data_IF_485268379427
#
_entry.id   IF_485268379427
#
_cell.length_a   1.000
_cell.length_b   1.000
_cell.length_c   1.000
_cell.angle_alpha   90.00
_cell.angle_beta   90.00
_cell.angle_gamma   90.00
#
_symmetry.space_group_name_H-M   'P 1'
#
loop_
_entity.id
_entity.type
_entity.pdbx_description
1 polymer ?
#
# COMPACT_ATOMS: atom_id res chain seq x y z
N UNK A 1 54.31 46.13 8.77
CA UNK A 1 55.51 45.13 7.65
C UNK A 1 54.26 44.45 7.48
N UNK A 2 54.12 44.32 6.00
CA UNK A 2 54.88 45.10 4.59
C UNK A 2 54.59 44.24 3.49
N UNK A 3 53.88 44.34 2.51
CA UNK A 3 53.26 44.40 1.56
C UNK A 3 53.43 43.15 0.61
N UNK A 4 52.34 42.35 -0.41
CA UNK A 4 52.89 41.93 -1.65
C UNK A 4 51.83 41.34 -2.15
N UNK A 5 51.18 42.41 -2.94
CA UNK A 5 50.79 42.71 -3.87
C UNK A 5 51.32 42.35 -5.19
N UNK A 6 51.16 41.47 -5.95
CA UNK A 6 51.58 40.99 -7.61
C UNK A 6 50.94 41.44 -8.57
N UNK A 7 50.78 42.21 -9.04
CA UNK A 7 49.81 42.61 -10.44
C UNK A 7 51.00 42.14 -11.87
N UNK A 8 50.22 41.86 -13.03
CA UNK A 8 50.78 41.85 -13.75
C UNK A 8 50.95 40.65 -14.75
N UNK A 9 49.73 41.17 -16.11
CA UNK A 9 49.30 41.82 -17.30
C UNK A 9 48.70 40.51 -18.01
N UNK A 10 47.04 40.97 -18.54
CA UNK A 10 47.31 41.67 -20.16
C UNK A 10 48.04 40.77 -21.14
N UNK A 11 47.08 40.12 -22.09
CA UNK A 11 46.35 40.05 -23.03
C UNK A 11 45.36 39.49 -24.09
N UNK A 12 44.33 39.88 -25.03
CA UNK A 12 43.15 39.22 -25.06
C UNK A 12 43.67 38.90 -26.76
N UNK A 13 42.74 37.73 -27.03
CA UNK A 13 42.74 37.29 -28.84
C UNK A 13 41.69 36.71 -29.20
N UNK A 14 41.10 37.25 -30.22
CA UNK A 14 40.11 37.31 -31.07
C UNK A 14 39.91 35.74 -31.91
N UNK A 15 38.85 35.11 -32.09
CA UNK A 15 38.88 34.72 -33.36
C UNK A 15 37.16 34.42 -33.87
N UNK A 16 36.48 34.90 -34.47
CA UNK A 16 35.29 34.26 -34.79
C UNK A 16 35.35 33.26 -35.91
N UNK A 17 34.35 32.18 -36.35
CA UNK A 17 34.46 32.01 -37.47
C UNK A 17 33.77 30.42 -37.64
N UNK A 18 32.66 29.58 -37.59
CA UNK A 18 31.89 29.50 -38.83
C UNK A 18 30.48 28.63 -38.51
N UNK A 19 29.83 29.51 -39.26
CA UNK A 19 28.37 28.77 -39.30
C UNK A 19 28.47 27.38 -40.35
N UNK A 20 28.29 26.49 -40.20
CA UNK A 20 27.98 25.36 -41.74
C UNK A 20 27.15 24.65 -41.60
N UNK A 21 25.81 25.23 -41.53
CA UNK A 21 24.24 24.14 -42.24
C UNK A 21 24.11 23.95 -43.24
N UNK A 22 24.35 23.03 -44.02
CA UNK A 22 23.96 23.61 -45.76
C UNK A 22 23.48 22.17 -46.37
N UNK A 23 22.29 21.98 -46.70
CA UNK A 23 22.05 21.13 -48.34
C UNK A 23 20.60 19.96 -47.56
N UNK A 24 19.81 20.38 -47.97
CA UNK A 24 18.94 19.99 -49.19
C UNK A 24 18.10 19.00 -48.58
N UNK A 25 16.66 19.59 -48.42
CA UNK A 25 15.49 19.03 -48.73
C UNK A 25 15.69 18.49 -50.16
N UNK A 26 15.25 16.66 -50.39
CA UNK A 26 14.78 16.32 -51.31
C UNK A 26 13.81 15.09 -51.31
N UNK A 27 12.79 15.60 -51.82
CA UNK A 27 11.27 14.87 -51.98
C UNK A 27 11.54 13.89 -53.27
N UNK A 28 11.01 12.32 -52.37
CA UNK A 28 11.28 11.79 -53.40
C UNK A 28 9.83 10.33 -53.48
N UNK A 29 8.65 10.74 -53.25
CA UNK A 29 7.79 9.82 -53.45
C UNK A 29 7.75 8.08 -54.30
N UNK A 30 6.85 6.99 -53.69
CA UNK A 30 6.43 6.25 -54.35
C UNK A 30 7.07 5.52 -55.40
N UNK A 31 6.82 4.11 -55.32
CA UNK A 31 6.72 3.00 -56.06
C UNK A 31 6.82 1.34 -54.95
N UNK A 32 5.61 0.59 -55.40
CA UNK A 32 5.23 -0.26 -55.99
C UNK A 32 6.00 -2.10 -56.50
N UNK A 33 6.41 -2.96 -56.36
CA UNK A 33 5.42 -3.97 -55.48
C UNK A 33 6.48 -5.26 -55.32
N UNK A 34 5.97 -6.15 -54.55
CA UNK A 34 6.01 -7.88 -54.96
C UNK A 34 7.51 -8.45 -54.32
N UNK A 35 7.04 -8.90 -53.16
CA UNK A 35 7.31 -10.42 -53.51
C UNK A 35 6.73 -11.16 -52.15
N UNK A 36 5.73 -11.93 -52.16
CA UNK A 36 5.11 -12.95 -51.32
C UNK A 36 6.43 -14.26 -50.62
N UNK A 37 5.68 -14.55 -49.46
CA UNK A 37 6.29 -15.82 -48.80
C UNK A 37 7.40 -15.50 -47.67
N UNK A 38 6.86 -15.23 -46.43
CA UNK A 38 7.24 -16.09 -45.49
C UNK A 38 7.78 -15.67 -43.97
N UNK A 39 5.98 -15.41 -43.16
CA UNK A 39 6.50 -15.31 -41.60
C UNK A 39 4.81 -15.72 -41.36
N UNK A 40 4.48 -16.51 -41.55
CA UNK A 40 2.97 -17.58 -40.76
C UNK A 40 3.71 -18.46 -40.50
N UNK A 41 3.73 -17.60 -38.55
CA UNK A 41 4.20 -18.79 -37.38
C UNK A 41 4.18 -18.06 -36.28
N UNK A 42 4.02 -16.76 -35.65
CA UNK A 42 4.48 -16.07 -34.58
C UNK A 42 3.26 -14.74 -33.96
N UNK A 43 1.97 -15.06 -34.26
CA UNK A 43 1.08 -14.06 -33.87
C UNK A 43 -0.04 -15.13 -33.26
N UNK A 44 -0.23 -16.56 -33.49
CA UNK A 44 -1.33 -17.45 -32.93
C UNK A 44 -1.63 -17.80 -31.15
N UNK A 45 -0.13 -17.42 -30.68
CA UNK A 45 0.32 -17.47 -29.16
C UNK A 45 -0.45 -16.16 -28.29
N UNK A 46 0.04 -15.06 -29.42
CA UNK A 46 -0.25 -13.94 -27.92
C UNK A 46 -1.71 -13.65 -27.84
N UNK A 47 -2.53 -14.18 -28.73
CA UNK A 47 -3.83 -13.96 -28.11
C UNK A 47 -4.90 -15.11 -27.32
N UNK A 48 -3.85 -15.93 -27.57
CA UNK A 48 -4.22 -17.17 -26.50
C UNK A 48 -4.43 -16.58 -25.40
N UNK A 49 -3.05 -16.04 -24.89
CA UNK A 49 -2.87 -15.76 -23.45
C UNK A 49 -3.46 -14.16 -23.28
N UNK A 50 -4.19 -13.42 -23.54
CA UNK A 50 -5.06 -12.70 -23.37
C UNK A 50 -6.15 -12.60 -23.16
N UNK A 51 -6.83 -14.07 -23.62
CA UNK A 51 -8.07 -14.43 -23.84
C UNK A 51 -8.29 -14.99 -22.15
N UNK A 52 -7.14 -15.87 -22.15
CA UNK A 52 -7.05 -16.84 -20.74
C UNK A 52 -6.82 -15.87 -19.61
N UNK A 53 -6.14 -15.12 -19.64
CA UNK A 53 -6.46 -14.01 -18.12
C UNK A 53 -7.86 -12.95 -18.23
N UNK A 54 -8.12 -12.57 -19.55
CA UNK A 54 -9.77 -12.40 -19.15
C UNK A 54 -10.49 -13.15 -18.53
N UNK A 55 -10.63 -14.35 -18.71
CA UNK A 55 -11.36 -15.42 -18.19
C UNK A 55 -10.61 -15.43 -16.64
N UNK A 56 -9.77 -15.65 -16.47
CA UNK A 56 -8.88 -15.66 -15.06
C UNK A 56 -10.03 -14.17 -14.57
N UNK A 57 -9.84 -13.21 -14.97
CA UNK A 57 -10.09 -11.62 -14.14
C UNK A 57 -12.31 -12.05 -14.22
N UNK A 58 -12.83 -12.71 -15.01
CA UNK A 58 -14.32 -12.59 -14.98
C UNK A 58 -14.55 -13.85 -13.86
N UNK A 59 -13.80 -14.78 -14.02
CA UNK A 59 -13.87 -15.72 -12.94
C UNK A 59 -13.66 -15.32 -11.54
N UNK A 60 -12.86 -14.53 -11.20
CA UNK A 60 -12.88 -14.06 -10.04
C UNK A 60 -13.85 -12.63 -9.74
N UNK A 61 -13.65 -12.23 -10.62
CA UNK A 61 -14.69 -11.44 -10.32
C UNK A 61 -16.32 -11.64 -10.09
N UNK A 62 -16.65 -12.45 -11.04
CA UNK A 62 -17.68 -13.69 -10.10
C UNK A 62 -17.29 -13.71 -8.53
N UNK A 63 -16.55 -14.42 -8.58
CA UNK A 63 -16.27 -15.25 -7.50
C UNK A 63 -16.31 -14.55 -6.01
N UNK A 64 -16.10 -12.94 -6.33
CA UNK A 64 -16.08 -11.45 -5.36
C UNK A 64 -17.35 -11.35 -5.49
N UNK A 65 -18.22 -11.23 -6.37
CA UNK A 65 -19.45 -10.56 -6.24
C UNK A 65 -20.20 -11.82 -5.48
N UNK A 66 -20.09 -13.13 -6.12
CA UNK A 66 -21.11 -13.98 -5.07
C UNK A 66 -20.40 -14.27 -3.67
N UNK A 67 -19.23 -14.13 -3.22
CA UNK A 67 -19.34 -13.63 -1.75
C UNK A 67 -19.65 -12.63 -1.34
N UNK A 68 -19.96 -11.13 -1.94
CA UNK A 68 -20.19 -10.36 -1.42
C UNK A 68 -22.01 -10.36 -1.18
N UNK A 69 -22.19 -10.87 -2.63
CA UNK A 69 -23.89 -11.05 -1.99
C UNK A 69 -23.67 -12.29 -0.81
N UNK A 70 -23.32 -13.24 -0.89
CA UNK A 70 -23.49 -14.50 0.44
C UNK A 70 -23.70 -13.43 1.42
N UNK A 71 -22.19 -12.73 1.59
CA UNK A 71 -22.10 -12.17 2.88
C UNK A 71 -23.23 -11.17 3.54
N UNK A 72 -23.70 -10.41 2.47
CA UNK A 72 -24.66 -9.28 2.76
C UNK A 72 -26.32 -10.02 3.12
N UNK A 73 -26.26 -11.15 2.72
CA UNK A 73 -27.57 -12.63 2.93
C UNK A 73 -27.23 -12.50 4.34
N UNK A 74 -26.06 -13.03 4.66
CA UNK A 74 -25.66 -13.46 5.54
C UNK A 74 -25.95 -12.59 7.06
N UNK A 75 -25.40 -11.56 6.38
CA UNK A 75 -24.89 -10.04 7.83
C UNK A 75 -26.94 -9.84 7.94
N UNK A 76 -27.50 -9.74 6.40
CA UNK A 76 -28.79 -9.53 6.89
C UNK A 76 -29.90 -10.42 8.01
N UNK A 77 -29.46 -11.51 7.64
CA UNK A 77 -29.76 -12.65 8.54
C UNK A 77 -29.28 -12.71 10.20
N UNK A 78 -27.59 -12.48 9.99
CA UNK A 78 -27.30 -12.14 11.45
C UNK A 78 -27.69 -10.94 12.35
N UNK A 79 -28.17 -9.72 11.24
CA UNK A 79 -28.98 -8.69 12.17
C UNK A 79 -29.73 -9.32 12.34
N UNK A 80 -30.76 -9.95 11.61
CA UNK A 80 -32.34 -10.68 12.03
C UNK A 80 -32.13 -11.47 13.34
N UNK A 81 -31.18 -12.09 13.17
CA UNK A 81 -31.14 -13.57 14.45
C UNK A 81 -30.46 -12.82 15.39
N UNK A 82 -29.45 -11.54 15.78
CA UNK A 82 -29.31 -10.75 16.57
C UNK A 82 -30.47 -9.98 17.68
N UNK A 83 -31.36 -9.64 16.47
CA UNK A 83 -32.63 -8.65 17.00
C UNK A 83 -33.26 -10.10 17.27
N UNK A 84 -33.64 -11.33 16.33
CA UNK A 84 -34.77 -12.32 16.86
C UNK A 84 -33.85 -13.26 18.22
N UNK A 85 -32.81 -13.20 18.43
CA UNK A 85 -32.49 -13.45 20.00
C UNK A 85 -33.08 -12.83 21.26
N UNK A 86 -32.75 -10.94 20.70
CA UNK A 86 -33.20 -10.27 21.60
C UNK A 86 -34.77 -9.99 21.94
N UNK A 87 -35.21 -10.61 20.60
CA UNK A 87 -37.02 -10.81 20.22
C UNK A 87 -37.66 -12.20 21.16
N UNK A 88 -36.76 -13.39 21.34
CA UNK A 88 -36.75 -14.15 21.57
C UNK A 88 -36.88 -14.00 23.62
N UNK A 89 -36.16 -13.08 24.09
CA UNK A 89 -36.84 -12.90 25.14
C UNK A 89 -37.69 -11.56 25.61
N UNK A 90 -38.59 -11.00 24.30
CA UNK A 90 -38.89 -9.52 25.06
C UNK A 90 -40.10 -9.83 23.41
N UNK A 91 -40.95 -10.56 23.34
CA UNK A 91 -41.83 -10.68 22.75
C UNK A 91 -43.47 -11.43 23.70
N UNK A 92 -44.27 -10.50 24.22
CA UNK A 92 -45.41 -10.31 25.31
C UNK A 92 -46.25 -11.82 25.31
N UNK A 93 -46.76 -11.64 26.39
CA UNK A 93 -47.12 -12.95 27.28
C UNK A 93 -48.72 -13.54 26.23
N UNK A 94 -48.63 -14.40 25.20
CA UNK A 94 -49.93 -15.24 25.53
C UNK A 94 -50.33 -16.27 26.68
N UNK A 95 -51.00 -16.04 28.00
CA UNK A 95 -51.91 -16.57 28.41
C UNK A 95 -51.34 -18.01 29.27
N UNK A 96 -50.08 -17.93 29.49
CA UNK A 96 -49.84 -19.16 30.50
C UNK A 96 -48.40 -18.49 31.46
N UNK A 97 -47.60 -17.98 30.86
CA UNK A 97 -46.38 -17.53 31.48
C UNK A 97 -46.52 -16.99 32.70
N UNK A 98 -46.41 -17.67 33.41
CA UNK A 98 -45.43 -17.85 35.06
C UNK A 98 -44.29 -17.22 34.59
N UNK A 99 -43.54 -16.68 35.24
CA UNK A 99 -41.90 -16.65 35.75
C UNK A 99 -41.86 -17.90 36.36
N UNK A 100 -40.77 -18.54 35.69
CA UNK A 100 -40.68 -20.16 36.21
C UNK A 100 -40.09 -19.70 37.17
N UNK A 101 -40.74 -20.16 38.74
CA UNK A 101 -40.27 -19.51 40.08
C UNK A 101 -39.58 -20.36 40.22
N UNK A 102 -38.00 -20.08 41.09
CA UNK A 102 -36.76 -20.57 41.55
C UNK A 102 -36.85 -21.59 42.05
N UNK A 103 -37.92 -22.10 42.65
CA UNK A 103 -37.98 -23.87 42.47
C UNK A 103 -38.54 -24.76 41.25
N UNK A 104 -39.02 -23.98 40.45
CA UNK A 104 -39.14 -24.74 39.22
C UNK A 104 -37.57 -24.96 38.28
N UNK A 105 -36.81 -23.70 38.44
CA UNK A 105 -35.96 -24.03 37.51
C UNK A 105 -34.53 -24.70 38.08
N UNK A 106 -34.72 -24.83 40.14
CA UNK A 106 -33.88 -25.86 40.54
C UNK A 106 -34.21 -27.09 40.76
N UNK A 107 -35.06 -27.43 40.40
CA UNK A 107 -35.86 -28.83 39.96
C UNK A 107 -35.75 -28.75 38.53
N UNK A 108 -35.61 -28.21 37.50
CA UNK A 108 -35.23 -28.61 36.16
C UNK A 108 -33.37 -28.59 36.10
N UNK A 109 -32.82 -27.76 37.16
CA UNK A 109 -31.49 -27.69 36.83
C UNK A 109 -30.84 -27.77 38.38
N UNK A 110 -30.83 -29.10 38.64
CA UNK A 110 -30.55 -29.74 40.21
C UNK A 110 -28.61 -29.12 39.94
N UNK A 111 -28.26 -28.67 41.13
CA UNK A 111 -26.69 -27.93 41.42
C UNK A 111 -26.09 -29.99 41.45
N UNK A 112 -26.89 -30.55 41.81
CA UNK A 112 -26.11 -32.13 41.96
C UNK A 112 -25.47 -32.80 40.54
N UNK A 113 -26.00 -32.37 39.56
CA UNK A 113 -26.05 -32.77 38.17
C UNK A 113 -24.93 -32.52 37.59
N UNK A 114 -23.60 -33.01 37.58
CA UNK A 114 -22.19 -33.00 37.20
C UNK A 114 -22.07 -32.78 35.63
N UNK A 115 -23.08 -33.10 34.88
CA UNK A 115 -23.28 -32.60 33.54
C UNK A 115 -23.16 -31.42 33.03
N UNK A 116 -24.52 -30.78 34.38
CA UNK A 116 -24.72 -29.77 33.64
C UNK A 116 -23.65 -28.57 34.48
N UNK A 117 -22.85 -28.90 35.65
CA UNK A 117 -21.92 -27.88 36.49
C UNK A 117 -20.55 -28.20 35.18
N UNK A 118 -20.46 -28.93 34.71
CA UNK A 118 -19.42 -29.23 34.06
C UNK A 118 -19.75 -28.40 32.51
N UNK A 119 -21.16 -28.69 31.57
CA UNK A 119 -21.16 -27.67 30.62
C UNK A 119 -21.43 -26.44 31.07
N UNK A 120 -21.76 -25.68 32.42
CA UNK A 120 -21.91 -24.30 32.27
C UNK A 120 -20.47 -23.85 32.82
N UNK A 121 -19.38 -24.70 33.37
CA UNK A 121 -18.14 -24.35 33.74
C UNK A 121 -17.12 -24.47 32.10
N UNK A 122 -17.85 -25.16 30.89
CA UNK A 122 -16.86 -24.99 30.11
C UNK A 122 -17.28 -23.46 29.19
N UNK A 123 -18.54 -23.19 29.14
CA UNK A 123 -19.27 -21.92 28.95
C UNK A 123 -18.55 -20.58 29.38
N UNK A 124 -18.21 -20.97 30.68
CA UNK A 124 -17.83 -19.80 31.82
C UNK A 124 -16.24 -19.48 31.10
N UNK A 125 -15.28 -20.47 31.01
CA UNK A 125 -14.35 -20.69 30.71
C UNK A 125 -13.92 -20.35 29.22
N UNK A 126 -14.70 -20.60 28.17
CA UNK A 126 -14.82 -20.36 26.85
C UNK A 126 -15.25 -18.96 26.84
N UNK A 127 -15.90 -18.35 27.70
CA UNK A 127 -16.31 -16.69 27.98
C UNK A 127 -15.28 -15.64 28.27
N UNK A 128 -14.57 -16.02 29.30
CA UNK A 128 -13.64 -15.69 30.10
C UNK A 128 -12.31 -15.93 29.17
N UNK A 129 -12.24 -16.72 28.63
CA UNK A 129 -11.29 -16.61 27.33
C UNK A 129 -11.30 -15.58 25.91
N UNK A 130 -12.49 -15.58 25.81
CA UNK A 130 -13.09 -15.07 24.41
C UNK A 130 -12.83 -13.30 24.99
N UNK A 131 -13.47 -13.23 26.37
CA UNK A 131 -13.15 -11.93 27.28
C UNK A 131 -11.37 -11.14 26.77
N UNK A 132 -10.70 -12.33 27.38
CA UNK A 132 -9.23 -11.50 27.27
C UNK A 132 -8.28 -11.87 26.03
N UNK A 133 -9.00 -12.54 24.84
CA UNK A 133 -8.32 -12.48 23.38
C UNK A 133 -9.16 -11.58 22.77
N UNK A 134 -10.32 -10.80 23.07
CA UNK A 134 -10.49 -10.07 22.07
C UNK A 134 -10.37 -8.03 22.71
N UNK A 135 -10.10 -8.01 23.97
CA UNK A 135 -9.08 -7.47 24.79
C UNK A 135 -7.78 -7.05 24.05
N UNK A 136 -7.18 -8.33 24.36
CA UNK A 136 -5.87 -8.68 23.48
C UNK A 136 -5.78 -7.78 22.00
N UNK A 137 -6.64 -8.78 20.82
CA UNK A 137 -6.72 -8.13 20.07
C UNK A 137 -7.31 -6.83 19.67
N UNK A 138 -7.61 -6.19 20.57
CA UNK A 138 -8.20 -4.75 20.42
C UNK A 138 -6.73 -3.63 20.93
N UNK A 139 -6.28 -4.12 21.88
CA UNK A 139 -5.24 -3.50 22.47
C UNK A 139 -4.09 -3.70 21.05
N UNK A 140 -3.69 -4.97 20.38
CA UNK A 140 -2.73 -4.89 19.53
C UNK A 140 -3.46 -3.94 18.41
N UNK A 141 -4.80 -4.05 17.95
CA UNK A 141 -5.29 -3.09 16.78
C UNK A 141 -4.94 -1.64 17.45
N UNK A 142 -4.67 -1.03 18.46
CA UNK A 142 -4.56 0.17 19.08
C UNK A 142 -3.37 0.52 19.01
N UNK A 143 -2.64 -0.33 19.62
CA UNK A 143 -1.07 0.16 19.18
C UNK A 143 -0.64 -0.20 18.13
N UNK A 144 -1.34 -0.71 17.21
CA UNK A 144 -0.61 -0.28 15.87
C UNK A 144 -1.26 0.93 15.08
N UNK A 145 -2.47 0.97 15.36
CA UNK A 145 -2.43 2.57 14.88
C UNK A 145 -2.49 3.66 15.55
N UNK A 146 -1.85 3.24 17.22
CA UNK A 146 -0.61 4.41 17.85
C UNK A 146 0.42 4.58 16.55
N UNK A 147 1.08 3.74 16.31
CA UNK A 147 2.17 3.47 15.73
C UNK A 147 2.59 4.22 14.39
N UNK A 148 1.06 4.06 13.70
CA UNK A 148 1.28 4.37 12.20
C UNK A 148 0.94 5.91 12.53
N UNK A 149 0.10 6.35 13.35
CA UNK A 149 -0.40 7.59 13.71
C UNK A 149 1.20 8.50 14.14
N UNK A 150 2.12 8.10 14.60
CA UNK A 150 3.30 8.81 15.41
C UNK A 150 3.81 8.70 14.01
N UNK A 151 4.07 7.61 13.64
CA UNK A 151 4.93 7.93 12.00
C UNK A 151 4.67 8.43 10.75
N UNK A 152 3.05 8.63 10.85
CA UNK A 152 2.71 9.77 10.06
C UNK A 152 2.87 11.17 10.29
N UNK A 153 2.20 11.23 11.53
CA UNK A 153 2.89 12.58 12.50
C UNK A 153 4.52 13.24 12.10
N UNK A 154 5.31 11.99 12.15
CA UNK A 154 7.17 12.44 12.31
C UNK A 154 7.23 12.86 10.56
N UNK A 155 6.89 12.41 9.73
CA UNK A 155 6.55 12.69 8.17
C UNK A 155 5.68 14.54 8.07
N UNK A 156 4.72 14.55 8.54
CA UNK A 156 4.34 15.79 8.41
C UNK A 156 4.91 16.73 8.77
N UNK A 157 5.59 16.40 10.06
CA UNK A 157 6.50 17.20 10.72
C UNK A 157 7.43 17.73 9.78
N UNK A 158 8.27 16.87 8.98
CA UNK A 158 9.70 16.93 8.17
C UNK A 158 9.00 17.46 7.09
N UNK A 159 8.25 17.26 6.69
CA UNK A 159 7.51 17.94 5.11
C UNK A 159 6.96 19.56 5.48
N UNK A 160 6.52 19.69 6.51
CA UNK A 160 6.33 21.21 7.42
C UNK A 160 7.82 22.12 7.62
N UNK A 161 8.98 21.36 7.91
CA UNK A 161 9.67 21.61 8.41
C UNK A 161 11.07 22.33 6.62
N UNK A 162 10.48 21.24 6.17
CA UNK A 162 11.51 21.32 4.67
C UNK A 162 10.64 21.88 3.69
N UNK A 163 9.27 22.47 4.26
CA UNK A 163 8.53 23.64 3.28
C UNK A 163 8.64 25.16 4.07
N UNK A 164 9.05 25.22 5.13
CA UNK A 164 9.09 25.91 6.31
C UNK A 164 11.15 26.57 5.62
N UNK A 165 11.78 25.77 5.13
CA UNK A 165 13.31 26.16 4.38
C UNK A 165 13.13 26.49 3.34
N UNK A 166 12.41 26.08 2.67
CA UNK A 166 12.04 26.01 1.19
C UNK A 166 11.58 28.00 0.86
N UNK A 167 10.82 28.08 1.99
CA UNK A 167 10.40 29.26 1.94
C UNK A 167 10.83 30.77 1.68
N UNK A 168 11.07 31.15 0.43
CA UNK A 168 12.08 32.41 0.14
C UNK A 168 12.75 32.17 -0.61
N UNK A 169 12.81 30.81 -1.15
CA UNK A 169 13.96 30.56 -2.19
C UNK A 169 13.38 30.69 -3.35
N UNK A 170 13.73 31.25 -4.57
CA UNK A 170 13.07 31.66 -5.69
C UNK A 170 13.60 30.33 -6.87
N UNK A 171 12.60 29.53 -7.06
CA UNK A 171 12.41 28.57 -7.85
C UNK A 171 13.00 28.81 -9.12
N UNK A 172 12.70 29.86 -9.89
CA UNK A 172 13.30 30.19 -11.25
C UNK A 172 14.52 31.21 -11.73
N UNK A 173 15.17 30.83 -10.33
CA UNK A 173 16.41 31.43 -10.74
C UNK A 173 17.55 30.71 -11.38
N UNK A 174 18.11 31.22 -12.23
CA UNK A 174 19.37 29.87 -12.84
C UNK A 174 19.99 29.20 -12.01
N UNK A 175 20.86 30.11 -11.36
CA UNK A 175 21.69 29.77 -10.82
C UNK A 175 21.40 28.78 -9.81
N UNK A 176 20.41 29.13 -8.78
CA UNK A 176 19.81 27.89 -7.71
C UNK A 176 19.79 26.58 -9.07
N UNK A 177 18.92 26.62 -9.98
CA UNK A 177 18.92 25.06 -11.25
C UNK A 177 20.25 24.54 -11.45
N UNK A 178 21.09 25.46 -11.70
CA UNK A 178 22.64 25.07 -11.92
C UNK A 178 23.29 24.77 -10.73
N UNK A 179 23.17 24.63 -9.47
CA UNK A 179 23.56 24.53 -8.28
C UNK A 179 22.68 22.89 -8.01
N UNK A 180 21.71 23.12 -8.14
CA UNK A 180 21.00 22.05 -7.88
C UNK A 180 21.63 20.59 -8.57
N UNK A 181 21.73 20.88 -10.15
CA UNK A 181 21.83 19.86 -10.94
C UNK A 181 23.72 19.61 -10.70
N UNK A 182 24.39 19.98 -9.96
CA UNK A 182 25.57 19.70 -9.76
C UNK A 182 25.27 18.86 -8.28
N UNK A 183 24.67 19.30 -7.23
CA UNK A 183 24.45 18.41 -6.30
C UNK A 183 23.56 16.85 -6.92
N UNK A 184 23.03 17.19 -7.73
CA UNK A 184 22.07 15.85 -7.57
C UNK A 184 22.97 14.78 -8.70
N UNK A 185 23.66 15.52 -9.44
CA UNK A 185 25.02 14.36 -9.95
C UNK A 185 26.14 13.74 -8.89
N UNK A 186 26.12 14.43 -8.60
CA UNK A 186 27.62 14.43 -7.32
C UNK A 186 26.63 13.25 -6.12
N UNK A 187 25.31 13.38 -6.09
CA UNK A 187 24.72 12.19 -5.37
C UNK A 187 24.35 10.91 -5.66
N UNK A 188 24.09 11.10 -7.28
CA UNK A 188 23.69 10.07 -8.29
C UNK A 188 24.88 9.21 -8.00
N UNK A 189 26.60 9.67 -8.25
CA UNK A 189 27.75 9.32 -8.42
C UNK A 189 27.61 8.12 -7.20
N UNK A 190 27.59 9.43 -5.74
CA UNK A 190 28.08 8.84 -4.45
C UNK A 190 27.16 7.67 -4.31
N UNK A 191 25.77 7.61 -4.60
CA UNK A 191 24.84 6.58 -4.36
C UNK A 191 25.40 5.21 -5.33
N UNK A 192 25.87 5.19 -6.41
CA UNK A 192 26.49 3.97 -7.01
C UNK A 192 28.07 3.71 -6.67
N UNK A 193 28.51 4.89 -5.87
CA UNK A 193 30.02 4.30 -5.47
C UNK A 193 30.09 3.58 -3.86
N UNK A 194 28.61 4.18 -3.37
CA UNK A 194 28.31 3.22 -2.08
C UNK A 194 28.35 1.90 -2.08
N UNK A 195 27.32 1.53 -3.25
CA UNK A 195 26.70 0.62 -3.37
C UNK A 195 28.05 -0.44 -4.37
N UNK A 196 28.83 0.01 -5.15
CA UNK A 196 30.25 -0.11 -5.71
C UNK A 196 31.08 -0.98 -4.69
N UNK A 197 31.48 -0.04 -3.49
CA UNK A 197 32.13 0.07 -2.35
C UNK A 197 31.30 -1.34 -1.20
N UNK A 198 29.91 -0.88 -0.97
CA UNK A 198 29.25 -2.21 -0.15
C UNK A 198 29.50 -3.86 -0.76
N UNK A 199 29.65 -3.69 -2.10
CA UNK A 199 30.09 -5.17 -2.52
C UNK A 199 31.45 -5.74 -2.81
N UNK A 200 31.96 -4.65 -2.84
CA UNK A 200 33.40 -5.18 -2.64
C UNK A 200 34.27 -5.44 -1.41
N UNK A 201 33.35 -4.77 -0.50
CA UNK A 201 33.97 -5.63 0.89
C UNK A 201 33.13 -6.59 1.87
N UNK A 202 32.50 -7.27 0.88
CA UNK A 202 31.25 -8.58 1.04
C UNK A 202 32.46 -9.35 0.57
N UNK A 203 32.51 -8.97 -1.28
CA UNK A 203 33.92 -10.50 -1.66
C UNK A 203 35.20 -10.04 -1.17
N UNK A 204 35.60 -9.49 -0.55
CA UNK A 204 36.72 -9.56 -0.24
C UNK A 204 36.88 -10.20 1.31
N UNK A 205 36.26 -11.15 1.82
CA UNK A 205 35.76 -11.45 3.10
C UNK A 205 35.51 -12.80 3.11
N UNK A 206 35.32 -13.35 1.78
CA UNK A 206 35.11 -14.82 1.44
C UNK A 206 36.37 -15.58 1.32
#
# INVERSE_FOLDING_TARGET
>A
MGCNTSKESVQPAVEEGKEGDSVKNGDISKAAEDSATKTESSDKEKEKDAEGEKEKEAAAATKIQAAFRGHHARKSLRVSETASERTRTDEAPSESAKEPTKEQLEEEFSADDKELCNAASKIQATFRSHMSKREQATAAAKSAINMVESATAKIEEKMHDAVQELEGIDLADPDLHKAATKIQASFRGHKVRQEVNIHTADESKK
#
